data_IF_974245313490
#
_entry.id   IF_974245313490
#
_cell.length_a   1.000
_cell.length_b   1.000
_cell.length_c   1.000
_cell.angle_alpha   90.00
_cell.angle_beta   90.00
_cell.angle_gamma   90.00
#
_symmetry.space_group_name_H-M   'P 1'
#
loop_
_entity.id
_entity.type
_entity.pdbx_description
1 polymer ?
#
# COMPACT_ATOMS: atom_id res chain seq x y z
N UNK A 1 9.71 -9.91 -2.97
CA UNK A 1 9.13 -10.73 -1.84
C UNK A 1 9.10 -12.34 -2.45
N UNK A 2 9.46 -13.15 -2.21
CA UNK A 2 9.39 -14.34 -2.57
C UNK A 2 7.91 -14.95 -1.89
N UNK A 3 6.63 -15.04 -3.57
CA UNK A 3 5.73 -15.44 -3.79
C UNK A 3 4.97 -15.89 -2.12
N UNK A 4 5.20 -16.80 -1.85
CA UNK A 4 5.43 -17.64 -0.92
C UNK A 4 4.95 -17.32 0.60
N UNK A 5 5.47 -15.84 1.29
CA UNK A 5 5.12 -15.11 2.16
C UNK A 5 3.94 -14.15 1.54
N UNK A 6 3.96 -13.66 0.86
CA UNK A 6 3.29 -12.51 0.95
C UNK A 6 1.71 -12.41 1.23
N UNK A 7 0.80 -13.46 0.94
CA UNK A 7 -0.68 -13.48 1.47
C UNK A 7 -0.55 -14.02 2.95
N UNK A 8 -0.01 -14.24 3.72
CA UNK A 8 0.34 -14.06 5.39
C UNK A 8 1.01 -12.68 5.76
N UNK A 9 2.42 -12.24 4.95
CA UNK A 9 2.56 -11.30 5.31
C UNK A 9 1.14 -9.81 4.97
N UNK A 10 0.49 -10.03 3.59
CA UNK A 10 -0.54 -9.24 3.82
C UNK A 10 -1.74 -8.95 4.76
N UNK A 11 -2.04 -10.53 5.25
CA UNK A 11 -2.67 -10.97 6.21
C UNK A 11 -2.24 -10.42 7.79
N UNK A 12 -1.26 -10.16 8.51
CA UNK A 12 -0.47 -9.53 9.09
C UNK A 12 -0.34 -8.06 9.47
N UNK A 13 -0.18 -7.78 7.78
CA UNK A 13 0.23 -6.56 7.72
C UNK A 13 -1.67 -5.18 7.62
N UNK A 14 -2.84 -6.29 7.61
CA UNK A 14 -4.28 -5.87 7.41
C UNK A 14 -4.82 -4.89 9.10
N UNK A 15 -4.88 -5.29 10.20
CA UNK A 15 -4.60 -4.88 11.33
C UNK A 15 -3.94 -3.75 11.13
N UNK A 16 -2.88 -3.09 10.78
CA UNK A 16 -1.84 -1.71 10.72
C UNK A 16 -3.12 -0.99 10.09
N UNK A 17 -3.25 -0.95 8.98
CA UNK A 17 -3.98 -0.43 8.04
C UNK A 17 -5.58 0.18 7.99
N UNK A 18 -6.30 -0.88 9.22
CA UNK A 18 -7.65 -1.02 9.61
C UNK A 18 -7.94 -0.78 11.30
N UNK A 19 -7.08 -0.18 11.67
CA UNK A 19 -7.31 -0.42 13.31
C UNK A 19 -8.24 0.70 13.56
N UNK A 20 -9.16 0.88 14.19
CA UNK A 20 -9.83 1.85 14.92
C UNK A 20 -8.93 3.38 15.11
N UNK A 21 -7.42 3.17 16.12
CA UNK A 21 -6.95 3.95 16.28
C UNK A 21 -5.87 4.15 15.65
N UNK A 22 -4.92 5.02 16.28
CA UNK A 22 -3.48 5.37 16.09
C UNK A 22 -2.83 4.69 16.96
N UNK A 23 -3.22 4.79 17.95
CA UNK A 23 -2.29 3.68 19.04
C UNK A 23 -2.73 2.32 18.60
N UNK A 24 -3.80 1.97 18.82
CA UNK A 24 -3.91 0.23 17.64
C UNK A 24 -3.27 -0.20 16.63
N UNK A 25 -3.37 0.70 15.97
CA UNK A 25 -2.25 0.84 14.37
C UNK A 25 -1.09 0.39 14.91
N UNK A 26 -0.45 1.69 15.65
CA UNK A 26 1.55 1.37 16.25
C UNK A 26 1.47 -0.29 16.95
N UNK A 27 0.64 -0.48 17.88
CA UNK A 27 1.10 -1.60 18.51
C UNK A 27 0.53 -2.68 17.51
N UNK A 28 -0.35 -2.80 16.43
CA UNK A 28 -0.12 -3.64 15.29
C UNK A 28 1.21 -3.72 14.35
N UNK A 29 1.87 -2.34 14.69
CA UNK A 29 3.05 -2.30 13.68
C UNK A 29 3.82 -2.98 14.35
N UNK A 30 3.91 -2.55 15.59
CA UNK A 30 4.92 -3.77 16.71
C UNK A 30 4.93 -5.19 16.46
N UNK A 31 3.59 -5.30 16.88
CA UNK A 31 3.46 -6.83 16.08
C UNK A 31 4.21 -7.37 15.17
N UNK A 32 3.84 -6.82 13.62
CA UNK A 32 4.44 -7.08 12.32
C UNK A 32 5.71 -7.46 12.35
N UNK A 33 6.36 -5.90 13.22
CA UNK A 33 8.17 -6.37 13.39
C UNK A 33 8.21 -7.17 13.66
N UNK A 34 7.67 -7.84 15.22
CA UNK A 34 8.18 -8.88 16.03
C UNK A 34 8.04 -10.18 15.06
N UNK A 35 7.32 -10.05 14.78
CA UNK A 35 6.96 -11.05 13.41
C UNK A 35 8.14 -11.36 12.05
N UNK A 36 7.78 -10.54 11.26
CA UNK A 36 8.60 -10.38 10.21
C UNK A 36 9.93 -9.39 9.99
N UNK A 37 10.47 -8.76 11.06
CA UNK A 37 11.50 -7.89 10.96
C UNK A 37 12.59 -8.14 10.56
N UNK A 38 13.41 -9.72 11.24
CA UNK A 38 14.43 -10.31 10.70
C UNK A 38 14.03 -10.53 9.68
N UNK A 39 13.36 -11.20 8.77
CA UNK A 39 12.84 -11.45 7.56
C UNK A 39 12.97 -10.38 6.21
N UNK A 40 12.49 -9.12 6.54
CA UNK A 40 11.81 -7.87 5.94
C UNK A 40 12.24 -7.04 6.46
N UNK A 41 13.35 -6.70 7.07
CA UNK A 41 13.64 -5.67 7.83
C UNK A 41 13.65 -4.35 7.31
N UNK A 42 14.26 -4.29 5.85
CA UNK A 42 14.22 -2.61 5.17
C UNK A 42 12.35 -2.63 4.85
N UNK A 43 11.90 -3.59 4.77
CA UNK A 43 10.06 -3.32 4.52
C UNK A 43 9.91 -2.52 5.67
N UNK A 44 10.35 -3.22 6.91
CA UNK A 44 9.70 -2.68 8.57
C UNK A 44 10.39 -1.28 8.82
N UNK A 45 11.37 -1.51 8.36
CA UNK A 45 12.32 0.51 8.48
C UNK A 45 11.43 1.28 7.42
N UNK A 46 10.95 0.79 6.64
CA UNK A 46 10.44 2.16 5.41
C UNK A 46 8.60 2.17 5.92
N UNK A 47 8.20 1.53 6.94
CA UNK A 47 7.06 1.51 7.46
C UNK A 47 7.39 2.50 8.44
N UNK A 48 8.56 2.17 9.38
CA UNK A 48 8.44 3.00 10.68
C UNK A 48 8.91 4.73 10.37
N UNK A 49 10.00 4.27 9.35
CA UNK A 49 10.57 6.14 8.88
C UNK A 49 9.23 6.72 8.13
N UNK A 50 8.74 6.41 7.54
CA UNK A 50 7.21 6.41 7.00
C UNK A 50 6.03 7.20 8.03
N UNK A 51 5.69 6.28 9.07
CA UNK A 51 4.94 6.74 9.71
C UNK A 51 3.86 7.58 9.97
N UNK A 52 4.41 8.50 9.79
CA UNK A 52 4.10 9.67 10.19
C UNK A 52 2.97 10.34 9.06
N UNK A 53 3.52 9.73 7.71
CA UNK A 53 2.95 9.54 6.58
C UNK A 53 1.54 8.55 6.65
N UNK A 54 2.09 7.57 7.04
CA UNK A 54 1.10 6.31 6.66
C UNK A 54 0.03 6.31 7.68
N UNK A 55 0.04 7.11 9.26
CA UNK A 55 -0.89 7.17 10.05
C UNK A 55 -1.93 8.21 9.75
N UNK A 56 -1.84 9.51 8.64
CA UNK A 56 -2.05 10.90 8.70
C UNK A 56 -3.49 10.77 9.06
N UNK A 57 -3.92 9.84 7.74
CA UNK A 57 -5.38 9.61 7.80
C UNK A 57 -6.25 9.14 8.99
N UNK A 58 -5.61 8.71 10.06
CA UNK A 58 -6.84 8.79 11.96
C UNK A 58 -6.84 10.37 11.78
N UNK A 59 -6.65 11.03 11.17
CA UNK A 59 -7.03 12.36 11.60
C UNK A 59 -8.29 12.93 11.24
N UNK A 60 -9.05 12.15 9.97
CA UNK A 60 -10.09 11.98 9.50
C UNK A 60 -10.83 11.04 10.07
N UNK A 61 -11.88 11.26 9.78
CA UNK A 61 -13.78 10.11 10.54
C UNK A 61 -13.28 9.04 9.65
N UNK A 62 -13.86 8.20 10.50
CA UNK A 62 -13.67 6.40 9.93
C UNK A 62 -14.06 6.36 8.76
N UNK A 63 -15.28 7.10 8.15
CA UNK A 63 -16.21 6.92 7.13
C UNK A 63 -15.23 7.29 5.69
N UNK A 64 -14.41 8.16 5.54
CA UNK A 64 -13.74 8.92 4.77
C UNK A 64 -12.15 7.78 4.81
N UNK A 65 -11.63 7.19 5.82
CA UNK A 65 -10.52 6.24 5.60
C UNK A 65 -10.57 5.02 5.30
N UNK A 66 -11.72 4.59 4.77
CA UNK A 66 -11.36 3.34 3.62
C UNK A 66 -10.87 3.54 2.06
N UNK A 67 -11.86 4.81 1.74
CA UNK A 67 -10.84 4.76 0.47
C UNK A 67 -9.60 5.42 0.72
N UNK A 68 -8.99 6.14 1.64
CA UNK A 68 -7.63 6.53 1.77
C UNK A 68 -6.45 5.49 1.67
N UNK A 69 -6.64 4.02 2.15
CA UNK A 69 -5.83 3.07 2.36
C UNK A 69 -6.22 1.83 1.39
N UNK A 70 -7.01 1.86 1.01
CA UNK A 70 -7.91 1.27 -0.05
C UNK A 70 -7.25 1.54 -1.62
N UNK A 71 -6.33 0.55 -1.77
CA UNK A 71 -5.77 0.61 -3.51
C UNK A 71 -6.60 0.56 -4.78
N UNK A 72 -7.91 0.15 -4.32
CA UNK A 72 -9.11 0.05 -5.42
C UNK A 72 -8.86 1.57 -6.25
N UNK A 73 -8.61 2.63 -5.96
CA UNK A 73 -8.33 3.81 -6.88
C UNK A 73 -7.25 3.88 -7.78
N UNK A 74 -6.59 3.47 -7.10
CA UNK A 74 -5.17 4.07 -8.02
C UNK A 74 -4.83 2.39 -8.52
N UNK A 75 -5.32 1.28 -8.27
CA UNK A 75 -5.16 -0.36 -9.24
C UNK A 75 -6.06 0.02 -10.29
N UNK A 76 -7.34 0.53 -10.42
CA UNK A 76 -8.00 1.01 -11.20
C UNK A 76 -7.62 1.71 -12.68
N UNK A 77 -6.43 2.80 -11.89
CA UNK A 77 -6.23 3.34 -13.05
C UNK A 77 -4.69 3.10 -13.52
N UNK A 78 -4.00 1.84 -12.45
CA UNK A 78 -2.64 1.21 -13.57
C UNK A 78 -3.50 0.48 -14.05
N UNK A 79 -4.59 -0.03 -14.18
CA UNK A 79 -4.98 -1.49 -14.72
C UNK A 79 -5.61 -0.48 -16.38
N UNK A 80 -5.94 0.77 -16.24
CA UNK A 80 -6.48 1.63 -17.44
C UNK A 80 -5.27 1.85 -18.62
N UNK A 81 -4.14 2.23 -17.83
CA UNK A 81 -2.66 2.70 -18.03
C UNK A 81 -2.51 1.39 -18.94
N UNK A 82 -2.30 -0.21 -18.21
CA UNK A 82 -1.24 -1.18 -18.87
C UNK A 82 -2.31 -1.43 -20.03
N UNK A 83 -3.49 -1.18 -19.82
CA UNK A 83 -4.50 -1.95 -21.03
C UNK A 83 -4.31 -0.87 -22.31
N UNK A 84 -3.82 0.50 -22.09
CA UNK A 84 -3.46 1.15 -23.26
C UNK A 84 -2.30 1.36 -23.60
N UNK A 85 -1.90 0.71 -22.85
CA UNK A 85 0.26 0.94 -23.24
C UNK A 85 0.26 -0.70 -23.62
N UNK A 86 -0.42 -1.56 -23.64
CA UNK A 86 -0.01 -3.30 -23.71
C UNK A 86 -0.26 -3.10 -25.78
N UNK A 87 -0.39 -2.29 -26.02
CA UNK A 87 -0.47 -2.26 -27.77
C UNK A 87 0.19 -1.69 -28.69
N UNK A 88 0.80 -0.48 -27.52
CA UNK A 88 1.21 0.29 -28.26
C UNK A 88 3.11 0.21 -27.76
N UNK A 89 4.31 -0.67 -28.98
CA UNK A 89 5.43 -0.88 -28.26
C UNK A 89 6.16 0.50 -28.84
N UNK A 90 6.10 1.66 -29.25
CA UNK A 90 6.83 2.54 -29.21
C UNK A 90 6.33 3.68 -29.34
N UNK A 91 6.20 5.06 -28.35
CA UNK A 91 5.67 6.39 -28.79
C UNK A 91 6.50 7.11 -29.51
N UNK A 92 5.93 7.17 -30.62
CA UNK A 92 6.31 8.48 -31.84
C UNK A 92 6.70 9.55 -31.14
N UNK A 93 5.45 10.17 -30.17
CA UNK A 93 5.59 11.41 -29.95
C UNK A 93 4.70 11.90 -28.32
N UNK A 94 4.68 12.62 -27.81
CA UNK A 94 3.92 12.64 -26.43
C UNK A 94 2.61 12.85 -27.04
N UNK A 95 1.46 12.74 -28.03
CA UNK A 95 0.27 12.91 -28.54
C UNK A 95 -0.01 11.50 -28.81
N UNK A 96 0.82 10.76 -28.83
CA UNK A 96 0.56 9.13 -29.94
C UNK A 96 -0.42 8.24 -28.82
N UNK A 97 -0.47 8.90 -27.23
CA UNK A 97 -0.96 8.31 -26.14
C UNK A 97 -2.55 8.33 -26.61
N UNK A 98 -2.69 9.48 -27.00
CA UNK A 98 -4.27 10.29 -27.06
C UNK A 98 -5.29 10.35 -28.22
N UNK A 99 -4.99 8.75 -29.05
CA UNK A 99 -5.52 8.86 -29.92
C UNK A 99 -6.26 7.06 -29.59
#
# INVERSE_FOLDING_TARGET
MASKDQKTFMADLKPVYRADTRQAAEIALDELEAKWGDKYEKVIRSWREKWHLLSAYFKYPKAVRKPIYATNAVEAVHRQFRKLTKTKGAFSNENSLLK
#
